data_IF_928078650766
#
_entry.id   IF_928078650766
#
_cell.length_a   1.000
_cell.length_b   1.000
_cell.length_c   1.000
_cell.angle_alpha   90.00
_cell.angle_beta   90.00
_cell.angle_gamma   90.00
#
_symmetry.space_group_name_H-M   'P 1'
#
loop_
_entity.id
_entity.type
_entity.pdbx_description
1 polymer ?
#
# COMPACT_ATOMS: atom_id res chain seq x y z
N UNK A 1 -1.18 -13.16 32.94
CA UNK A 1 -0.12 -13.17 31.86
C UNK A 1 -0.59 -12.38 30.86
N UNK A 2 -1.90 -12.89 30.35
CA UNK A 2 -2.63 -11.99 28.90
C UNK A 2 -2.90 -10.69 29.19
N UNK A 3 -3.20 -10.02 30.80
CA UNK A 3 -2.98 -8.66 31.07
C UNK A 3 -1.51 -7.83 31.13
N UNK A 4 -0.81 -8.70 31.22
CA UNK A 4 0.64 -8.28 30.99
C UNK A 4 1.37 -7.41 30.04
N UNK A 5 0.89 -8.63 28.97
CA UNK A 5 1.56 -8.30 27.76
C UNK A 5 0.79 -7.68 27.10
N UNK A 6 -0.83 -7.10 27.18
CA UNK A 6 -1.45 -5.82 26.74
C UNK A 6 -1.35 -4.51 26.98
N UNK A 7 -0.23 -4.58 28.12
CA UNK A 7 0.41 -3.46 28.84
C UNK A 7 1.43 -3.23 28.12
N UNK A 8 1.94 -4.37 28.21
CA UNK A 8 3.86 -3.86 27.21
C UNK A 8 3.64 -3.58 25.83
N UNK A 9 2.75 -3.90 25.22
CA UNK A 9 2.23 -3.15 23.43
C UNK A 9 1.85 -2.31 23.73
N UNK A 10 1.25 -1.54 24.62
CA UNK A 10 0.45 0.31 24.56
C UNK A 10 1.54 0.62 24.88
N UNK A 11 2.35 0.24 25.81
CA UNK A 11 3.60 1.49 26.23
C UNK A 11 4.62 1.23 24.85
N UNK A 12 5.26 -0.01 24.15
CA UNK A 12 6.11 0.15 23.33
C UNK A 12 4.89 1.04 22.12
N UNK A 13 4.37 1.13 21.54
CA UNK A 13 3.25 1.97 20.79
C UNK A 13 3.50 3.53 21.13
N UNK A 14 3.21 3.49 22.19
CA UNK A 14 3.47 5.29 23.02
C UNK A 14 4.77 5.48 22.83
N UNK A 15 6.04 5.07 22.87
CA UNK A 15 7.40 4.96 22.63
C UNK A 15 7.85 5.49 21.31
N UNK A 16 6.91 4.95 20.59
CA UNK A 16 6.50 5.05 18.89
C UNK A 16 6.31 6.69 18.08
N UNK A 17 5.41 6.75 18.85
CA UNK A 17 4.51 8.32 18.39
C UNK A 17 5.33 9.06 19.27
N UNK A 18 6.03 9.26 20.02
CA UNK A 18 6.75 10.57 21.36
C UNK A 18 5.11 10.98 21.91
N UNK A 19 4.67 9.95 22.71
CA UNK A 19 3.50 10.38 24.02
C UNK A 19 4.03 10.12 24.70
N UNK A 20 4.38 10.74 25.97
CA UNK A 20 4.79 10.74 27.27
C UNK A 20 4.28 9.18 28.19
N UNK A 21 5.04 8.51 28.64
CA UNK A 21 4.54 7.12 28.88
C UNK A 21 3.75 7.41 30.41
N UNK A 22 3.67 8.41 30.91
CA UNK A 22 2.86 8.43 32.46
C UNK A 22 2.10 9.42 32.31
N UNK A 23 1.37 9.43 31.15
CA UNK A 23 0.11 9.91 30.51
C UNK A 23 -0.79 8.85 30.16
N UNK A 24 -0.25 7.31 29.57
CA UNK A 24 -1.03 6.38 29.07
C UNK A 24 -1.04 5.63 30.30
N UNK A 25 -0.17 5.67 31.15
CA UNK A 25 -0.94 4.61 32.25
C UNK A 25 -1.92 5.22 33.41
N UNK A 26 -2.46 6.38 33.29
CA UNK A 26 -3.57 7.28 33.94
C UNK A 26 -4.66 6.68 32.98
N UNK A 27 -4.33 6.28 31.63
CA UNK A 27 -5.75 5.98 30.42
C UNK A 27 -5.94 5.22 30.93
N UNK A 28 -5.56 3.75 31.38
CA UNK A 28 -6.17 2.64 31.75
C UNK A 28 -7.12 2.11 32.50
N UNK A 29 -7.05 3.29 33.40
CA UNK A 29 -7.77 3.11 34.73
C UNK A 29 -9.93 3.22 34.08
N UNK A 30 -10.06 3.95 32.46
CA UNK A 30 -11.33 3.66 32.20
C UNK A 30 -11.50 3.06 30.84
N UNK A 31 -11.89 1.66 31.04
CA UNK A 31 -12.21 0.89 30.06
C UNK A 31 -12.72 1.52 28.67
N UNK A 32 -13.72 2.67 28.53
CA UNK A 32 -13.86 3.19 27.32
C UNK A 32 -12.85 4.00 26.15
N UNK A 33 -11.80 4.49 27.31
CA UNK A 33 -11.01 5.36 26.57
C UNK A 33 -9.80 4.31 25.80
N UNK A 34 -9.43 2.81 26.29
CA UNK A 34 -8.76 2.42 25.87
C UNK A 34 -8.65 1.82 24.24
N UNK A 35 -10.20 1.78 23.91
CA UNK A 35 -10.98 1.59 22.95
C UNK A 35 -10.48 2.55 21.73
N UNK A 36 -10.93 3.37 22.29
CA UNK A 36 -11.19 4.79 20.96
C UNK A 36 -9.50 5.24 20.83
N UNK A 37 -8.61 5.03 21.80
CA UNK A 37 -6.99 5.31 22.43
C UNK A 37 -6.65 4.45 20.93
N UNK A 38 -6.91 2.88 21.10
CA UNK A 38 -6.85 1.83 20.15
C UNK A 38 -6.95 2.03 18.82
N UNK A 39 -8.06 2.75 18.45
CA UNK A 39 -8.73 3.13 17.02
C UNK A 39 -7.55 4.36 16.87
N UNK A 40 -7.40 5.19 17.59
CA UNK A 40 -6.64 6.26 16.86
C UNK A 40 -5.34 5.82 17.00
N UNK A 41 -4.55 4.57 17.54
CA UNK A 41 -3.12 4.20 17.25
C UNK A 41 -3.16 3.34 15.74
N UNK A 42 -4.40 2.80 15.39
CA UNK A 42 -4.41 1.99 14.46
C UNK A 42 -4.73 2.73 13.26
N UNK A 43 -5.43 3.82 13.39
CA UNK A 43 -5.56 5.01 12.44
C UNK A 43 -4.53 5.48 12.18
N UNK A 44 -3.53 6.10 12.59
CA UNK A 44 -2.26 6.51 12.69
C UNK A 44 -0.93 5.69 11.99
N UNK A 45 -1.24 4.29 12.96
CA UNK A 45 -0.30 3.58 12.13
C UNK A 45 -0.62 3.02 10.57
N UNK A 46 -1.68 3.04 9.98
CA UNK A 46 -2.58 2.98 8.66
C UNK A 46 -2.12 4.20 7.99
N UNK A 47 -1.93 5.32 8.62
CA UNK A 47 -1.72 6.62 7.87
C UNK A 47 -0.36 6.50 7.08
N UNK A 48 0.41 6.40 8.66
CA UNK A 48 2.14 5.91 8.39
C UNK A 48 3.04 4.84 7.43
N UNK A 49 2.05 3.97 7.65
CA UNK A 49 2.66 2.57 7.12
C UNK A 49 2.80 2.73 5.78
N UNK A 50 1.69 3.20 4.81
CA UNK A 50 1.83 3.57 3.64
C UNK A 50 3.10 4.02 3.35
N UNK A 51 4.22 5.24 4.02
CA UNK A 51 4.82 6.07 3.50
C UNK A 51 6.13 5.07 4.81
N UNK A 52 6.49 3.70 4.63
CA UNK A 52 7.90 3.12 5.80
C UNK A 52 9.05 3.14 5.30
N UNK A 53 10.10 4.23 5.65
CA UNK A 53 11.51 3.54 5.58
C UNK A 53 11.35 2.56 6.17
N UNK A 54 12.99 1.69 4.79
CA UNK A 54 13.74 0.72 5.82
C UNK A 54 13.53 0.32 7.14
N UNK A 55 14.13 1.43 8.13
CA UNK A 55 14.56 1.08 9.24
C UNK A 55 13.46 1.03 10.45
N UNK A 56 12.06 0.84 9.78
CA UNK A 56 10.92 0.76 10.81
C UNK A 56 10.35 -0.10 10.55
N UNK A 57 10.14 -0.87 9.54
CA UNK A 57 9.76 -1.73 8.72
C UNK A 57 9.73 -3.20 9.88
N UNK A 58 10.95 -3.43 11.04
CA UNK A 58 10.92 -4.25 11.64
C UNK A 58 9.66 -4.47 13.16
N UNK A 59 9.83 -2.89 13.40
CA UNK A 59 8.54 -2.44 14.23
C UNK A 59 7.45 -2.77 13.89
N UNK A 60 7.12 -2.55 12.71
CA UNK A 60 6.00 -2.65 11.91
C UNK A 60 5.84 -3.98 11.55
N UNK A 61 5.88 -5.28 11.15
CA UNK A 61 6.16 -6.56 11.49
C UNK A 61 5.80 -7.03 12.52
N UNK A 62 6.65 -6.35 13.73
CA UNK A 62 6.13 -7.22 15.66
C UNK A 62 5.32 -6.77 15.55
N UNK A 63 4.60 -5.32 15.59
CA UNK A 63 3.67 -4.40 16.47
C UNK A 63 2.38 -4.90 15.62
N UNK A 64 2.47 -4.80 14.29
CA UNK A 64 1.12 -5.04 13.42
C UNK A 64 0.81 -6.72 13.89
N UNK A 65 1.84 -7.36 13.92
CA UNK A 65 1.25 -9.29 13.87
C UNK A 65 0.40 -9.12 15.28
N UNK A 66 1.03 -8.38 16.71
CA UNK A 66 0.03 -8.33 17.92
C UNK A 66 -0.85 -7.27 17.40
N UNK A 67 -1.29 -6.20 16.72
CA UNK A 67 -2.10 -5.51 16.98
C UNK A 67 -3.46 -6.44 16.10
N UNK A 68 -3.00 -7.43 14.49
CA UNK A 68 -3.54 -8.29 13.92
C UNK A 68 -4.42 -9.43 14.82
N UNK A 69 -4.02 -9.84 16.01
CA UNK A 69 -4.12 -10.62 16.59
C UNK A 69 -4.81 -10.44 17.63
N UNK A 70 -4.91 -9.08 17.97
CA UNK A 70 -5.58 -8.19 19.06
C UNK A 70 -7.50 -8.16 18.04
N UNK A 71 -7.16 -7.51 17.18
CA UNK A 71 -8.14 -6.75 15.71
C UNK A 71 -8.94 -8.68 15.63
N UNK A 72 -8.47 -9.79 15.99
CA UNK A 72 -9.14 -11.04 15.61
C UNK A 72 -9.66 -11.51 16.51
N UNK A 73 -9.40 -11.01 18.14
CA UNK A 73 -10.07 -11.90 19.15
C UNK A 73 -10.75 -11.04 19.38
N UNK A 74 -11.24 -9.63 18.53
CA UNK A 74 -12.50 -9.06 18.70
C UNK A 74 -13.16 -8.75 17.76
N UNK A 75 -13.48 -9.62 17.13
CA UNK A 75 -13.99 -9.84 15.31
C UNK A 75 -13.89 -8.43 14.88
N UNK A 76 -13.23 -7.71 14.88
CA UNK A 76 -12.54 -6.57 13.90
C UNK A 76 -12.08 -6.66 12.63
N UNK A 77 -12.52 -7.80 11.61
CA UNK A 77 -11.86 -7.83 10.44
C UNK A 77 -11.81 -7.17 9.00
N UNK A 78 -12.10 -5.80 9.34
CA UNK A 78 -11.95 -5.23 8.07
C UNK A 78 -10.76 -4.35 8.59
N UNK A 79 -10.83 -3.91 9.83
CA UNK A 79 -9.39 -3.49 10.15
C UNK A 79 -7.95 -4.48 10.12
N UNK A 80 -7.88 -6.04 10.85
CA UNK A 80 -7.91 -7.24 10.26
C UNK A 80 -7.12 -7.35 8.92
N UNK A 81 -7.82 -7.61 8.23
CA UNK A 81 -6.71 -7.48 6.94
C UNK A 81 -6.39 -6.23 6.36
N UNK A 82 -6.77 -4.92 6.76
CA UNK A 82 -5.83 -3.98 6.22
C UNK A 82 -4.61 -3.88 7.01
N UNK A 83 -4.33 -4.08 8.27
CA UNK A 83 -2.93 -4.20 8.71
C UNK A 83 -2.54 -5.23 8.49
N UNK A 84 -2.93 -6.27 8.37
CA UNK A 84 -1.91 -7.45 7.72
C UNK A 84 -1.73 -7.37 6.73
N UNK A 85 -2.25 -6.61 5.70
CA UNK A 85 -1.97 -6.34 4.37
C UNK A 85 -0.73 -5.18 4.77
N UNK A 86 -0.57 -4.47 5.52
CA UNK A 86 0.81 -3.55 5.72
C UNK A 86 2.21 -4.71 6.75
N UNK A 87 1.48 -5.29 7.21
CA UNK A 87 2.64 -6.24 8.38
C UNK A 87 3.59 -7.37 6.93
N UNK A 88 2.33 -7.92 5.55
CA UNK A 88 3.25 -8.32 4.44
C UNK A 88 3.69 -7.42 3.94
N UNK A 89 3.29 -6.55 3.90
CA UNK A 89 3.95 -5.19 2.68
C UNK A 89 5.80 -5.23 3.59
N UNK A 90 5.24 -4.89 4.99
CA UNK A 90 6.83 -4.93 5.63
C UNK A 90 7.90 -6.14 5.42
N UNK A 91 7.65 -7.32 5.34
CA UNK A 91 8.27 -8.12 5.37
C UNK A 91 8.80 -8.28 3.55
N UNK A 92 8.18 -7.87 2.88
CA UNK A 92 8.28 -7.41 1.21
C UNK A 92 9.99 -6.60 1.08
N UNK A 93 8.99 -5.47 1.92
CA UNK A 93 9.98 -4.18 1.82
C UNK A 93 11.78 -4.74 2.75
N UNK A 94 11.73 -6.01 3.53
CA UNK A 94 12.65 -6.11 4.10
C UNK A 94 13.74 -7.07 3.20
N UNK A 95 12.87 -7.97 2.14
CA UNK A 95 13.57 -8.86 0.98
C UNK A 95 12.85 -10.46 1.82
N UNK A 96 12.11 -10.26 2.85
CA UNK A 96 11.37 -11.77 3.45
C UNK A 96 10.55 -12.32 2.32
N UNK A 97 10.81 -12.48 0.86
CA UNK A 97 9.43 -13.20 0.29
C UNK A 97 8.75 -14.23 0.73
N UNK A 98 9.52 -14.96 1.21
CA UNK A 98 8.64 -16.56 1.75
C UNK A 98 7.83 -16.29 2.66
N UNK A 99 7.99 -15.32 4.12
CA UNK A 99 7.59 -14.91 4.87
C UNK A 99 6.21 -14.35 4.60
N UNK A 100 5.89 -13.17 3.42
CA UNK A 100 5.40 -12.57 2.84
C UNK A 100 4.11 -13.45 2.11
N UNK A 101 4.51 -14.65 1.59
CA UNK A 101 3.81 -15.78 0.53
C UNK A 101 3.00 -16.15 1.91
N UNK A 102 3.53 -16.75 2.60
CA UNK A 102 2.96 -18.05 3.33
C UNK A 102 2.33 -16.78 4.65
N UNK A 103 2.29 -15.52 4.87
CA UNK A 103 1.30 -14.75 5.36
C UNK A 103 -0.28 -14.48 4.73
N UNK A 104 0.35 -14.28 3.15
CA UNK A 104 -1.10 -13.66 2.89
C UNK A 104 -1.63 -15.17 1.83
N UNK A 105 -1.27 -16.50 1.88
CA UNK A 105 -2.01 -17.38 1.92
C UNK A 105 -2.62 -17.63 3.16
N UNK A 106 -2.12 -17.20 4.25
CA UNK A 106 -2.91 -17.39 5.50
C UNK A 106 -3.78 -16.86 5.79
N UNK A 107 -4.28 -15.07 5.31
CA UNK A 107 -4.97 -14.41 5.11
C UNK A 107 -6.02 -14.76 4.27
N UNK A 108 -5.88 -15.30 3.40
CA UNK A 108 -6.72 -15.58 2.14
C UNK A 108 -7.61 -16.46 2.41
N UNK A 109 -6.96 -17.30 2.80
CA UNK A 109 -7.54 -18.66 3.21
C UNK A 109 -8.21 -18.17 4.75
N UNK A 110 -8.33 -17.38 5.79
CA UNK A 110 -8.85 -16.70 6.73
C UNK A 110 -9.74 -15.95 6.09
N UNK A 111 -9.63 -15.55 5.27
CA UNK A 111 -10.97 -14.63 4.70
C UNK A 111 -11.65 -15.47 4.10
N UNK A 112 -11.57 -16.37 2.93
CA UNK A 112 -12.27 -17.66 2.49
C UNK A 112 -13.53 -18.46 3.78
N UNK A 113 -12.43 -18.90 4.64
CA UNK A 113 -13.24 -19.34 5.59
C UNK A 113 -14.44 -19.03 5.71
N UNK A 114 -14.00 -17.61 6.21
CA UNK A 114 -15.41 -16.57 6.49
C UNK A 114 -16.69 -16.07 5.71
N UNK A 115 -15.94 -16.42 4.15
CA UNK A 115 -16.85 -15.72 2.93
C UNK A 115 -16.34 -14.58 2.93
N UNK A 116 -15.36 -13.77 3.35
CA UNK A 116 -15.47 -12.14 3.83
C UNK A 116 -14.95 -11.61 2.26
N UNK A 117 -15.92 -10.99 1.65
CA UNK A 117 -15.22 -10.12 0.77
C UNK A 117 -14.04 -9.38 0.13
N UNK A 118 -14.08 -8.57 1.26
CA UNK A 118 -13.29 -7.49 1.81
C UNK A 118 -11.82 -8.24 1.61
N UNK A 119 -11.89 -9.27 2.80
CA UNK A 119 -10.29 -9.51 3.34
C UNK A 119 -10.30 -10.54 1.93
N UNK A 120 -10.95 -10.83 1.09
CA UNK A 120 -10.43 -11.68 0.12
C UNK A 120 -9.40 -10.89 -0.88
N UNK A 121 -10.60 -9.89 -1.30
CA UNK A 121 -9.76 -8.66 -2.41
C UNK A 121 -8.32 -8.04 -1.51
N UNK A 122 -8.52 -8.16 0.04
CA UNK A 122 -7.88 -7.37 0.44
C UNK A 122 -5.87 -8.60 0.78
N UNK A 123 -6.10 -9.50 0.74
CA UNK A 123 -5.26 -11.15 0.44
C UNK A 123 -4.97 -11.39 -1.04
N UNK A 124 -5.90 -10.69 -1.98
CA UNK A 124 -4.99 -10.90 -3.55
C UNK A 124 -4.52 -9.50 -3.62
N UNK A 125 -4.72 -8.57 -3.27
CA UNK A 125 -3.85 -6.94 -3.60
C UNK A 125 -2.64 -7.42 -2.66
N UNK A 126 -2.20 -8.29 -1.70
CA UNK A 126 -1.22 -8.52 -0.71
C UNK A 126 -0.26 -9.66 -1.55
N UNK A 127 -0.84 -10.79 -2.50
CA UNK A 127 -0.32 -11.45 -3.00
C UNK A 127 -0.12 -10.95 -4.33
N UNK A 128 -0.77 -10.40 -5.10
CA UNK A 128 -0.10 -9.74 -6.21
C UNK A 128 0.91 -8.71 -5.75
N UNK A 129 0.92 -7.88 -5.10
CA UNK A 129 2.18 -7.37 -4.27
C UNK A 129 3.65 -7.87 -4.24
N UNK A 130 3.37 -9.31 -3.24
CA UNK A 130 4.52 -10.22 -3.30
C UNK A 130 5.20 -10.93 -4.68
N UNK A 131 4.13 -11.35 -5.50
CA UNK A 131 4.31 -11.46 -6.79
C UNK A 131 4.89 -10.99 -7.40
N UNK A 132 4.50 -9.50 -7.93
CA UNK A 132 5.73 -8.08 -8.81
C UNK A 132 6.68 -7.92 -7.67
N UNK A 133 6.94 -8.50 -6.47
CA UNK A 133 8.50 -8.19 -5.76
C UNK A 133 9.34 -9.29 -5.95
N UNK A 134 8.76 -10.42 -6.73
CA UNK A 134 9.22 -11.45 -6.82
C UNK A 134 9.70 -11.54 -8.67
N UNK A 135 9.32 -10.84 -9.28
CA UNK A 135 9.13 -10.67 -10.89
C UNK A 135 8.25 -11.79 -11.53
N UNK A 136 7.30 -12.15 -10.57
CA UNK A 136 6.40 -12.92 -11.01
C UNK A 136 4.73 -12.28 -11.51
N UNK A 137 5.14 -11.51 -12.43
CA UNK A 137 4.00 -10.06 -12.90
C UNK A 137 3.28 -10.87 -13.61
N UNK A 138 2.98 -12.03 -14.38
CA UNK A 138 1.49 -12.50 -14.46
C UNK A 138 0.68 -13.18 -13.34
N UNK A 139 1.35 -13.46 -12.48
CA UNK A 139 0.73 -14.28 -11.62
C UNK A 139 0.08 -13.24 -10.67
N UNK A 140 1.06 -11.91 -10.53
CA UNK A 140 0.70 -10.53 -9.64
C UNK A 140 -0.48 -10.52 -10.25
N UNK A 141 -0.46 -10.31 -11.71
CA UNK A 141 -1.99 -9.35 -12.67
C UNK A 141 -2.87 -10.32 -12.63
N UNK A 142 -2.80 -11.79 -12.29
CA UNK A 142 -4.42 -12.51 -12.16
C UNK A 142 -4.68 -12.46 -10.92
N UNK A 143 -3.65 -12.22 -10.11
CA UNK A 143 -4.24 -11.97 -8.20
C UNK A 143 -5.01 -11.11 -7.84
N UNK A 144 -4.27 -9.59 -8.93
CA UNK A 144 -5.51 -8.26 -8.74
C UNK A 144 -6.33 -8.46 -9.41
N UNK A 145 -6.39 -8.74 -10.66
CA UNK A 145 -7.54 -9.28 -11.50
C UNK A 145 -9.25 -9.69 -10.48
N UNK A 146 -8.29 -10.68 -9.98
CA UNK A 146 -9.32 -11.44 -9.24
C UNK A 146 -9.93 -10.42 -7.82
N UNK A 147 -8.52 -9.96 -7.38
CA UNK A 147 -9.48 -9.24 -6.23
C UNK A 147 -9.91 -8.22 -6.54
N UNK A 148 -10.43 -7.39 -7.93
CA UNK A 148 -11.54 -6.82 -8.16
C UNK A 148 -12.49 -7.48 -8.46
N UNK A 149 -12.53 -8.52 -8.62
CA UNK A 149 -13.93 -9.57 -9.19
C UNK A 149 -14.38 -9.51 -7.68
N UNK A 150 -13.81 -10.06 -6.34
CA UNK A 150 -14.09 -9.82 -5.35
C UNK A 150 -14.84 -8.45 -4.56
N UNK A 151 -14.78 -7.44 -5.67
CA UNK A 151 -15.48 -6.46 -4.79
C UNK A 151 -16.14 -6.06 -5.98
N UNK A 152 -17.61 -6.17 -5.43
CA UNK A 152 -19.25 -6.58 -6.45
C UNK A 152 -19.16 -5.32 -7.19
N UNK A 153 -19.61 -3.95 -6.40
CA UNK A 153 -19.27 -2.52 -6.80
C UNK A 153 -18.05 -2.34 -6.65
N UNK A 154 -17.28 -1.60 -7.18
CA UNK A 154 -16.23 -0.57 -7.15
C UNK A 154 -16.63 0.81 -6.49
N UNK A 155 -18.00 1.16 -5.90
CA UNK A 155 -18.29 2.05 -4.77
C UNK A 155 -18.21 1.12 -3.34
N UNK A 156 -18.39 -0.05 -3.15
CA UNK A 156 -18.19 -0.45 -2.44
C UNK A 156 -17.19 -0.28 -1.40
N UNK A 157 -15.81 -0.05 -1.56
CA UNK A 157 -14.68 0.05 -1.39
C UNK A 157 -13.96 0.88 -1.97
N UNK A 158 -14.48 2.51 -2.60
CA UNK A 158 -13.42 3.21 -3.32
C UNK A 158 -11.55 3.02 -2.86
N UNK A 159 -11.13 2.82 -2.07
CA UNK A 159 -9.88 3.35 -1.56
C UNK A 159 -9.14 1.53 -2.15
N UNK A 160 -9.56 0.98 -1.75
CA UNK A 160 -9.37 -0.93 -2.02
C UNK A 160 -9.45 -1.06 -3.70
N UNK A 161 -10.66 -0.16 -4.44
CA UNK A 161 -10.27 -0.11 -6.10
C UNK A 161 -9.58 0.61 -6.15
N UNK A 162 -9.22 1.89 -6.04
CA UNK A 162 -7.66 2.73 -6.53
C UNK A 162 -6.64 1.93 -6.34
N UNK A 163 -6.67 1.14 -5.27
CA UNK A 163 -5.21 0.47 -4.57
C UNK A 163 -5.10 -0.85 -5.66
N UNK A 164 -6.12 -1.39 -5.79
CA UNK A 164 -5.94 -2.90 -6.95
C UNK A 164 -5.83 -1.97 -8.56
N UNK A 165 -6.96 -0.52 -9.27
CA UNK A 165 -6.38 -0.52 -10.17
C UNK A 165 -4.67 -0.09 -10.48
N UNK A 166 -4.43 0.81 -9.37
CA UNK A 166 -3.23 1.36 -9.61
C UNK A 166 -1.78 0.19 -9.25
N UNK A 167 -1.93 -1.09 -8.46
CA UNK A 167 -1.21 -1.80 -8.72
C UNK A 167 -0.94 -2.64 -10.17
N UNK A 168 -2.79 -2.91 -11.04
CA UNK A 168 -2.63 -3.50 -11.83
C UNK A 168 -2.10 -2.37 -12.64
N UNK A 169 -2.01 -1.40 -13.04
CA UNK A 169 -1.29 -0.19 -14.02
C UNK A 169 -0.14 -0.56 -13.53
N UNK A 170 0.23 -0.57 -12.91
CA UNK A 170 2.19 -0.83 -12.30
C UNK A 170 2.67 -1.87 -12.90
N UNK A 171 1.91 -3.26 -12.29
CA UNK A 171 2.04 -4.65 -13.39
C UNK A 171 2.18 -4.69 -14.44
N UNK A 172 1.23 -4.04 -15.22
CA UNK A 172 0.58 -4.23 -16.50
C UNK A 172 2.17 -3.32 -17.39
N UNK A 173 2.88 -2.24 -17.28
CA UNK A 173 3.65 -1.22 -17.71
C UNK A 173 4.88 -2.10 -17.40
N UNK A 174 5.24 -3.07 -16.24
CA UNK A 174 6.02 -3.50 -16.13
C UNK A 174 6.36 -4.70 -17.00
N UNK A 175 5.09 -5.05 -17.45
CA UNK A 175 4.96 -6.63 -18.56
C UNK A 175 4.94 -5.86 -19.81
N UNK A 176 5.37 -4.70 -20.18
CA UNK A 176 4.93 -3.47 -21.23
C UNK A 176 3.53 -3.98 -21.66
N UNK A 177 2.76 -4.41 -21.37
CA UNK A 177 1.30 -4.92 -21.93
C UNK A 177 -0.13 -3.21 -22.02
N UNK A 178 0.87 -2.43 -22.87
CA UNK A 178 0.46 -1.10 -22.82
C UNK A 178 -1.09 -1.16 -23.14
N UNK A 179 -1.39 -1.48 -24.14
CA UNK A 179 -3.19 -1.52 -24.26
C UNK A 179 -4.14 -1.67 -23.33
N UNK A 180 -3.55 -2.75 -22.14
CA UNK A 180 -4.08 -3.22 -21.02
C UNK A 180 -4.22 -1.91 -19.73
N UNK A 181 -2.52 -1.94 -20.03
CA UNK A 181 -2.36 -0.80 -18.96
C UNK A 181 -3.54 0.99 -19.15
N UNK A 182 -3.50 0.66 -20.29
CA UNK A 182 -4.43 2.39 -21.05
C UNK A 182 -5.86 2.18 -20.40
N UNK A 183 -6.39 1.17 -20.63
CA UNK A 183 -7.84 1.06 -20.06
C UNK A 183 -8.27 1.02 -18.50
N UNK A 184 -6.97 0.46 -17.79
CA UNK A 184 -6.98 0.92 -16.35
C UNK A 184 -6.93 2.13 -16.02
N UNK A 185 -5.74 2.46 -16.52
CA UNK A 185 -5.84 4.45 -16.68
C UNK A 185 -7.31 5.16 -16.86
N UNK A 186 -7.66 4.47 -17.98
CA UNK A 186 -8.92 5.59 -18.39
C UNK A 186 -9.75 4.72 -17.05
N UNK A 187 -9.84 3.62 -16.25
CA UNK A 187 -10.75 3.73 -15.43
C UNK A 187 -10.59 3.81 -13.95
N UNK A 188 -8.89 4.53 -13.46
CA UNK A 188 -8.81 5.44 -12.71
C UNK A 188 -9.22 6.36 -13.10
N UNK A 189 -9.29 7.13 -14.14
CA UNK A 189 -9.70 8.74 -14.71
C UNK A 189 -11.47 8.67 -13.84
N UNK A 190 -12.20 7.58 -13.77
CA UNK A 190 -13.13 7.58 -13.95
C UNK A 190 -13.50 8.04 -11.99
N UNK A 191 -12.77 7.39 -10.99
CA UNK A 191 -12.29 7.75 -9.86
C UNK A 191 -12.22 8.48 -9.33
N UNK A 192 -11.32 9.27 -9.98
CA UNK A 192 -10.36 10.33 -9.68
C UNK A 192 -11.09 11.97 -9.71
N UNK A 193 -12.23 11.79 -9.93
CA UNK A 193 -12.85 12.83 -10.42
C UNK A 193 -12.34 14.13 -9.55
N UNK A 194 -12.77 14.08 -7.79
CA UNK A 194 -12.78 15.53 -7.06
C UNK A 194 -11.69 15.47 -6.19
N UNK A 195 -11.12 14.59 -5.03
CA UNK A 195 -9.87 14.96 -3.85
C UNK A 195 -8.94 13.50 -3.98
N UNK A 196 -7.76 13.53 -4.96
CA UNK A 196 -6.68 13.06 -4.77
C UNK A 196 -5.66 13.40 -3.63
N UNK A 197 -5.02 12.63 -2.75
CA UNK A 197 -4.41 13.44 -2.22
C UNK A 197 -3.22 13.69 -3.07
N UNK A 198 -1.95 14.78 -2.52
CA UNK A 198 -0.54 14.71 -3.31
C UNK A 198 0.05 13.71 -3.98
N UNK A 199 0.09 12.22 -3.12
CA UNK A 199 0.86 11.54 -3.24
C UNK A 199 -0.16 10.30 -4.30
N UNK A 200 -1.23 10.32 -4.10
CA UNK A 200 -2.55 9.52 -5.46
C UNK A 200 -2.41 10.26 -6.89
N UNK A 201 -2.28 11.94 -7.10
CA UNK A 201 -1.95 13.06 -7.83
C UNK A 201 -0.85 12.74 -8.56
N UNK A 202 0.19 12.27 -7.40
CA UNK A 202 2.00 11.87 -7.85
C UNK A 202 2.12 10.78 -8.62
N UNK A 203 1.44 9.71 -8.15
CA UNK A 203 1.95 7.97 -8.65
C UNK A 203 0.51 8.36 -10.12
N UNK A 204 -0.47 9.04 -9.91
CA UNK A 204 -1.60 8.69 -10.90
C UNK A 204 -0.50 9.47 -12.28
N UNK A 205 0.29 10.51 -12.05
CA UNK A 205 0.74 11.55 -13.13
C UNK A 205 2.24 9.98 -13.55
N UNK A 206 2.45 9.64 -12.82
CA UNK A 206 4.03 8.49 -12.89
C UNK A 206 3.89 7.76 -13.63
N UNK A 207 2.23 6.91 -13.88
CA UNK A 207 1.56 6.18 -14.44
C UNK A 207 1.58 6.61 -15.57
N UNK A 208 0.88 7.64 -15.77
CA UNK A 208 0.29 8.67 -17.40
C UNK A 208 1.45 8.47 -18.18
N UNK A 209 3.05 8.91 -17.28
CA UNK A 209 4.25 9.36 -18.09
C UNK A 209 4.71 7.72 -18.05
N UNK A 210 4.92 6.85 -17.73
CA UNK A 210 5.41 5.98 -18.05
C UNK A 210 4.52 5.25 -19.24
N UNK A 211 3.50 4.83 -19.53
CA UNK A 211 2.22 4.95 -20.72
C UNK A 211 3.10 5.54 -21.40
N UNK A 212 2.79 6.84 -21.62
CA UNK A 212 3.55 7.72 -22.94
C UNK A 212 4.97 7.06 -23.09
N UNK A 213 5.57 7.30 -22.13
CA UNK A 213 6.86 6.61 -22.59
C UNK A 213 7.08 5.47 -23.69
N UNK A 214 6.70 4.21 -22.99
CA UNK A 214 6.42 3.10 -23.36
C UNK A 214 5.07 3.14 -24.91
N UNK A 215 4.60 3.99 -25.17
CA UNK A 215 3.63 4.11 -26.07
C UNK A 215 4.41 5.35 -27.26
N UNK A 216 5.58 5.47 -27.26
CA UNK A 216 6.39 6.52 -27.68
C UNK A 216 5.74 7.81 -27.98
N UNK A 217 5.12 8.20 -26.81
CA UNK A 217 4.72 10.24 -26.78
C UNK A 217 5.08 10.52 -25.75
N UNK A 218 7.11 10.85 -26.44
CA UNK A 218 7.40 11.15 -25.56
C UNK A 218 7.40 12.86 -24.72
N UNK A 219 6.37 13.65 -25.54
CA UNK A 219 6.05 15.27 -24.99
C UNK A 219 4.71 15.34 -23.91
N UNK A 220 4.36 14.34 -24.28
CA UNK A 220 2.94 13.91 -23.24
C UNK A 220 3.33 13.49 -22.04
N UNK A 221 4.58 12.26 -21.67
CA UNK A 221 5.72 11.93 -21.02
C UNK A 221 6.45 13.25 -20.17
N UNK A 222 6.51 13.85 -20.91
CA UNK A 222 7.34 15.58 -20.20
C UNK A 222 6.56 16.20 -19.64
N UNK A 223 4.82 16.49 -20.24
CA UNK A 223 3.79 16.79 -19.28
C UNK A 223 3.45 16.43 -18.08
N UNK A 224 3.44 14.97 -18.06
CA UNK A 224 2.92 14.54 -16.92
C UNK A 224 4.18 14.59 -15.93
N UNK A 225 5.48 14.20 -15.82
CA UNK A 225 6.52 14.52 -15.63
C UNK A 225 6.56 15.71 -14.87
N UNK A 226 6.50 16.80 -15.56
CA UNK A 226 6.14 18.28 -14.83
C UNK A 226 5.31 18.71 -14.39
N UNK A 227 4.01 17.61 -14.39
CA UNK A 227 2.71 18.15 -12.51
C UNK A 227 3.15 17.19 -11.81
N UNK A 228 3.66 16.04 -11.60
CA UNK A 228 4.34 15.16 -10.72
C UNK A 228 5.73 15.69 -10.42
N UNK A 229 6.40 16.73 -10.41
CA UNK A 229 7.47 17.34 -9.52
C UNK A 229 6.65 18.36 -9.12
N UNK A 230 5.75 19.05 -9.47
CA UNK A 230 4.97 20.35 -8.69
C UNK A 230 4.84 19.93 -7.29
N UNK A 231 4.72 18.66 -7.00
CA UNK A 231 4.43 17.98 -6.02
C UNK A 231 5.19 17.53 -4.90
N UNK A 232 6.67 17.60 -5.61
CA UNK A 232 7.47 17.11 -4.47
C UNK A 232 7.55 17.92 -3.15
N UNK A 233 7.42 18.98 -2.65
CA UNK A 233 7.38 19.22 -1.46
C UNK A 233 6.32 18.79 -0.27
N UNK A 234 5.53 17.82 -1.28
CA UNK A 234 4.00 17.19 -0.27
C UNK A 234 4.50 15.55 -0.32
N UNK A 235 5.71 15.14 -0.78
CA UNK A 235 5.93 13.73 -1.14
C UNK A 235 7.03 12.72 -0.33
N UNK A 236 6.56 11.98 0.22
CA UNK A 236 7.63 11.14 0.66
C UNK A 236 8.64 10.51 -0.35
N UNK A 237 9.65 10.19 0.03
CA UNK A 237 11.19 10.02 -0.25
C UNK A 237 10.89 8.66 -1.42
N UNK A 238 10.01 7.75 -0.61
CA UNK A 238 9.39 6.85 -1.61
C UNK A 238 9.05 7.09 -2.90
N UNK A 239 8.04 8.05 -2.78
CA UNK A 239 7.50 8.58 -3.89
C UNK A 239 8.03 9.69 -4.96
N UNK A 240 9.32 10.65 -4.42
CA UNK A 240 10.73 10.61 -5.14
C UNK A 240 10.44 9.96 -5.77
N UNK A 241 11.26 8.98 -5.08
CA UNK A 241 12.01 7.88 -6.37
C UNK A 241 11.37 7.14 -7.25
N UNK A 242 10.10 6.94 -7.10
CA UNK A 242 9.40 6.74 -8.69
C UNK A 242 9.19 7.51 -9.74
N UNK A 243 9.04 8.96 -9.20
CA UNK A 243 9.05 9.84 -9.97
C UNK A 243 10.83 9.77 -10.88
N UNK A 244 11.94 9.47 -10.41
CA UNK A 244 13.11 9.68 -10.48
C UNK A 244 13.52 8.60 -11.28
N UNK A 245 13.15 7.46 -11.28
CA UNK A 245 12.91 6.55 -12.17
C UNK A 245 12.13 6.35 -13.44
N UNK A 246 11.29 7.39 -13.46
CA UNK A 246 10.12 7.34 -14.56
C UNK A 246 10.97 8.55 -15.48
N UNK A 247 11.39 9.50 -14.91
CA UNK A 247 12.43 10.94 -15.21
C UNK A 247 13.51 10.43 -16.08
N UNK A 248 14.27 8.57 -15.43
CA UNK A 248 15.46 8.14 -16.02
C UNK A 248 15.50 7.82 -17.13
N UNK A 249 13.80 7.07 -17.31
CA UNK A 249 13.07 6.40 -18.21
C UNK A 249 12.75 7.17 -19.46
N UNK A 250 12.54 8.47 -19.24
CA UNK A 250 11.95 9.07 -19.79
C UNK A 250 13.28 9.77 -20.70
N UNK A 251 13.97 9.76 -20.42
CA UNK A 251 15.42 10.68 -21.00
C UNK A 251 16.37 9.83 -21.77
N UNK A 252 16.40 8.03 -21.16
CA UNK A 252 16.57 6.87 -21.85
C UNK A 252 15.78 6.75 -23.33
N UNK A 253 15.12 7.24 -22.79
CA UNK A 253 13.95 6.72 -24.50
C UNK A 253 13.98 7.87 -25.76
N UNK A 254 14.42 9.44 -25.04
CA UNK A 254 15.32 10.58 -26.20
C UNK A 254 16.84 9.82 -25.87
N UNK A 255 17.44 8.66 -25.57
CA UNK A 255 19.20 8.85 -26.02
C UNK A 255 19.64 9.89 -25.18
N UNK A 256 19.23 10.83 -24.56
CA UNK A 256 19.72 11.62 -23.71
C UNK A 256 20.43 10.83 -21.88
N UNK A 257 21.02 10.30 -22.23
CA UNK A 257 21.72 9.30 -21.58
C UNK A 257 22.30 9.82 -20.32
N UNK A 258 23.06 11.01 -20.44
CA UNK A 258 24.24 11.84 -19.40
C UNK A 258 23.04 11.87 -18.25
N UNK A 259 21.57 13.05 -18.86
CA UNK A 259 20.44 13.07 -18.05
C UNK A 259 19.80 12.11 -17.54
N UNK A 260 19.89 10.91 -17.90
CA UNK A 260 19.41 9.65 -17.11
C UNK A 260 20.53 9.78 -16.00
N UNK A 261 21.52 10.05 -15.54
CA UNK A 261 22.24 9.33 -14.81
C UNK A 261 22.29 10.45 -13.76
N UNK A 262 21.79 11.56 -13.93
CA UNK A 262 22.08 12.83 -13.16
C UNK A 262 20.60 12.59 -12.07
#
# INVERSE_FOLDING_TARGET
>A
MKKIVGHLIVLSLLCLINVNPARAWDAERRQPQSYELQQKYIHSFRQNAGFIHTERNDSIALLGDSLTTVLDSIGKYDEYFELKRVVIRSHILRGESRIAVAQSDMMYSKAQAMNHKFGMAMSLSAIGEVYSHMNRLEEAGTSLEEALKQLKDPSDNQILTKILLMQLVDNLLHLKNIGKAKLYIERINEYLSEDLSPVEQALFYNYNAYYCIQAGMPDEADNYLKEAWKLEPMLPVGIIRHLLIAEAAYYESKEEFEKALD
#
